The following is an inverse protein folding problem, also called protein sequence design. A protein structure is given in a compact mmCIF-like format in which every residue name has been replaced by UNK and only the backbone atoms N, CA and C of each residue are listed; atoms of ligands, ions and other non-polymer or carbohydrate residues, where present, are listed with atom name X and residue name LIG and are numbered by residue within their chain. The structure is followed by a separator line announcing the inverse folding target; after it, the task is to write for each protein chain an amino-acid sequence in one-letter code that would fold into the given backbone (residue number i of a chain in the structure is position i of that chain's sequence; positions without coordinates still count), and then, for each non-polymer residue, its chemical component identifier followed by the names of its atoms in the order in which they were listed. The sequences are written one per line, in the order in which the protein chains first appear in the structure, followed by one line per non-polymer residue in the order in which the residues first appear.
data_IF_663170205128
#
_entry.id   IF_663170205128
#
_cell.length_a   1.000
_cell.length_b   1.000
_cell.length_c   1.000
_cell.angle_alpha   90.00
_cell.angle_beta   90.00
_cell.angle_gamma   90.00
#
_symmetry.space_group_name_H-M   'P 1'
#
loop_
_entity.id
_entity.type
_entity.pdbx_description
1 polymer ?
#
# COMPACT_ATOMS: atom_id res chain seq x y z
N UNK A 1 11.02 24.25 -55.80
CA UNK A 1 12.10 24.67 -56.47
C UNK A 1 12.29 25.72 -55.19
N UNK A 2 14.08 25.40 -55.21
CA UNK A 2 14.61 26.04 -54.07
C UNK A 2 14.57 25.61 -52.74
N UNK A 3 15.38 24.49 -52.09
CA UNK A 3 17.01 24.04 -52.28
C UNK A 3 17.64 25.54 -50.84
N UNK A 4 17.51 25.15 -49.71
CA UNK A 4 19.12 26.17 -49.11
C UNK A 4 19.08 25.36 -47.71
N UNK A 5 19.88 24.99 -47.21
CA UNK A 5 21.18 24.39 -47.17
C UNK A 5 21.84 24.06 -45.18
N UNK A 6 22.43 22.76 -45.01
CA UNK A 6 23.27 21.97 -44.18
C UNK A 6 24.17 23.92 -43.79
N UNK A 7 24.15 23.44 -42.61
CA UNK A 7 25.40 24.02 -42.38
C UNK A 7 26.47 23.03 -41.06
N UNK A 8 27.53 22.04 -41.42
CA UNK A 8 28.30 21.62 -40.90
C UNK A 8 29.17 22.25 -39.58
N UNK A 9 29.42 21.86 -38.70
CA UNK A 9 30.99 21.76 -38.15
C UNK A 9 30.93 22.15 -36.72
N UNK A 10 31.69 22.08 -35.73
CA UNK A 10 32.82 21.45 -35.36
C UNK A 10 33.18 21.00 -33.72
N UNK A 11 33.40 19.48 -33.81
CA UNK A 11 34.35 19.17 -32.44
C UNK A 11 35.39 19.73 -32.47
N UNK A 12 35.67 20.25 -31.39
CA UNK A 12 37.36 19.86 -30.65
C UNK A 12 36.87 19.85 -29.11
N UNK A 13 38.24 19.27 -28.06
CA UNK A 13 38.01 18.11 -27.71
C UNK A 13 38.99 18.46 -26.29
N UNK A 14 38.70 17.77 -25.28
CA UNK A 14 39.76 16.49 -23.93
C UNK A 14 40.35 18.20 -23.63
N UNK A 15 40.25 18.30 -21.89
CA UNK A 15 41.78 18.32 -21.37
C UNK A 15 41.37 17.67 -19.93
N UNK A 16 42.08 16.63 -19.31
CA UNK A 16 42.36 15.32 -18.87
C UNK A 16 43.24 16.12 -17.90
N UNK A 17 42.58 16.81 -16.35
CA UNK A 17 43.78 16.73 -15.76
C UNK A 17 43.53 15.93 -14.37
N UNK A 18 44.73 15.08 -14.23
CA UNK A 18 44.86 14.02 -12.97
C UNK A 18 45.25 15.13 -12.16
N UNK A 19 45.07 14.56 -10.82
CA UNK A 19 45.43 15.06 -9.66
C UNK A 19 45.32 13.97 -8.05
N UNK A 20 46.56 13.19 -8.49
CA UNK A 20 46.24 12.20 -7.52
C UNK A 20 47.47 12.97 -6.33
N UNK A 21 47.07 12.30 -5.08
CA UNK A 21 48.29 12.59 -4.08
C UNK A 21 47.33 12.40 -2.50
N UNK A 22 47.24 10.89 -2.11
CA UNK A 22 48.20 10.90 -0.74
C UNK A 22 47.51 11.17 0.17
N UNK A 23 47.01 10.73 1.11
CA UNK A 23 47.37 9.70 2.06
C UNK A 23 47.69 10.35 3.53
N UNK A 24 46.56 9.21 4.04
CA UNK A 24 47.17 9.13 5.91
C UNK A 24 46.54 8.36 6.48
N UNK A 25 46.74 6.85 6.55
CA UNK A 25 45.96 6.31 7.65
C UNK A 25 45.38 7.24 9.36
N UNK A 26 44.65 5.97 9.99
CA UNK A 26 44.40 5.99 11.43
C UNK A 26 43.58 4.87 11.18
N UNK A 27 43.85 3.76 11.85
CA UNK A 27 43.76 3.02 12.61
C UNK A 27 42.41 2.64 13.06
N UNK A 28 41.82 2.13 12.91
CA UNK A 28 41.68 0.97 14.11
C UNK A 28 41.05 1.41 16.02
N UNK A 29 40.19 0.60 16.30
CA UNK A 29 39.36 0.11 17.65
C UNK A 29 37.76 0.61 17.41
N UNK A 30 37.12 -0.12 17.67
CA UNK A 30 36.74 -1.15 18.34
C UNK A 30 35.46 -2.04 18.24
N UNK A 31 35.35 -3.10 17.55
CA UNK A 31 34.38 -3.96 17.75
C UNK A 31 34.97 -4.84 19.07
N UNK A 32 33.29 -4.58 19.82
CA UNK A 32 33.60 -4.96 21.08
C UNK A 32 31.96 -5.13 21.45
N UNK A 33 31.48 -6.46 20.82
CA UNK A 33 31.11 -7.32 22.57
C UNK A 33 29.44 -6.85 22.60
N UNK A 34 28.71 -7.18 21.89
CA UNK A 34 27.61 -7.93 23.13
C UNK A 34 27.35 -9.00 23.33
N UNK A 35 28.08 -9.80 24.11
CA UNK A 35 28.05 -11.22 24.90
C UNK A 35 26.73 -11.02 25.24
N UNK A 36 26.16 -12.10 25.55
CA UNK A 36 24.69 -12.63 25.62
C UNK A 36 24.99 -12.97 27.14
N UNK A 37 23.71 -11.82 27.51
CA UNK A 37 23.72 -11.78 29.07
C UNK A 37 22.53 -13.24 29.50
N UNK A 38 22.44 -14.39 29.19
CA UNK A 38 21.83 -15.38 29.03
C UNK A 38 23.31 -16.29 29.92
N UNK A 39 23.98 -16.32 29.97
CA UNK A 39 25.39 -16.90 30.37
C UNK A 39 25.38 -16.85 31.80
N UNK A 40 25.21 -15.31 32.49
CA UNK A 40 25.46 -15.05 33.66
C UNK A 40 24.41 -15.15 34.40
N UNK A 41 23.08 -15.73 34.31
CA UNK A 41 22.43 -15.98 35.28
C UNK A 41 22.18 -17.04 35.49
N UNK A 42 22.94 -17.87 34.96
CA UNK A 42 22.86 -19.28 35.32
C UNK A 42 23.89 -20.02 36.92
N UNK A 43 24.89 -19.66 36.77
CA UNK A 43 25.73 -19.19 37.97
C UNK A 43 25.44 -18.86 39.13
N UNK A 44 24.40 -17.97 39.90
CA UNK A 44 24.12 -18.03 40.85
C UNK A 44 23.01 -18.88 41.43
N UNK A 45 22.11 -19.92 40.93
CA UNK A 45 21.72 -20.94 42.01
C UNK A 45 22.67 -21.65 42.58
N UNK A 46 22.64 -21.18 43.72
CA UNK A 46 23.20 -21.94 45.27
C UNK A 46 22.63 -23.21 45.52
N UNK A 47 23.00 -24.32 45.87
CA UNK A 47 22.80 -25.38 46.38
C UNK A 47 22.07 -25.29 48.12
N UNK A 48 21.09 -24.59 47.86
CA UNK A 48 20.22 -25.10 49.41
C UNK A 48 19.24 -25.27 49.42
N UNK A 49 18.10 -26.02 49.39
CA UNK A 49 17.13 -26.64 49.01
C UNK A 49 15.41 -26.08 49.33
N UNK A 50 15.93 -24.13 49.92
CA UNK A 50 14.58 -23.97 50.52
C UNK A 50 13.90 -22.97 50.09
N UNK A 51 14.56 -22.74 48.97
CA UNK A 51 13.90 -21.23 48.23
C UNK A 51 12.46 -21.91 46.96
N UNK A 52 11.91 -22.81 47.48
CA UNK A 52 10.76 -23.03 46.14
C UNK A 52 9.38 -22.47 46.48
N UNK A 53 9.79 -21.33 47.23
CA UNK A 53 8.31 -20.43 47.85
C UNK A 53 8.44 -18.87 46.99
N UNK A 54 9.31 -18.42 46.61
CA UNK A 54 9.83 -17.22 46.16
C UNK A 54 9.71 -17.13 44.27
N UNK A 55 9.90 -17.81 43.57
CA UNK A 55 9.58 -17.70 42.30
C UNK A 55 8.27 -17.75 41.84
N UNK A 56 7.28 -17.37 42.50
CA UNK A 56 5.54 -17.16 41.88
C UNK A 56 4.91 -16.47 42.29
N UNK A 57 5.94 -15.29 42.49
CA UNK A 57 5.00 -13.90 42.41
C UNK A 57 6.09 -12.93 41.67
N UNK A 58 7.09 -13.12 40.69
CA UNK A 58 7.49 -12.70 39.71
C UNK A 58 7.65 -12.52 38.15
N UNK A 59 6.01 -12.96 37.78
CA UNK A 59 5.58 -12.80 36.47
C UNK A 59 5.16 -11.24 36.00
N UNK A 60 6.36 -11.24 35.64
CA UNK A 60 5.60 -9.73 35.07
C UNK A 60 4.91 -10.20 34.13
N UNK A 61 3.36 -9.10 34.27
CA UNK A 61 1.99 -9.29 33.11
C UNK A 61 2.69 -9.20 32.12
N UNK A 62 2.70 -10.03 30.74
CA UNK A 62 3.14 -9.96 29.59
C UNK A 62 2.21 -9.11 28.72
N UNK A 63 2.73 -7.95 29.12
CA UNK A 63 1.70 -6.87 28.25
C UNK A 63 1.39 -7.22 26.95
N UNK A 64 0.13 -7.50 27.03
CA UNK A 64 -0.68 -8.17 25.38
C UNK A 64 -0.65 -6.53 24.69
N UNK A 65 0.31 -6.31 24.10
CA UNK A 65 0.46 -5.73 22.63
C UNK A 65 -0.25 -6.45 21.57
N UNK A 66 -1.72 -6.20 22.17
CA UNK A 66 -2.79 -7.36 20.99
C UNK A 66 -3.42 -6.00 21.23
N UNK A 67 -3.04 -5.01 20.62
CA UNK A 67 -4.01 -3.12 19.89
C UNK A 67 -4.19 -3.99 18.71
N UNK A 68 -5.03 -5.29 18.57
CA UNK A 68 -5.45 -5.57 17.37
C UNK A 68 -7.32 -5.17 17.52
N UNK A 69 -7.89 -4.63 16.03
CA UNK A 69 -8.73 -3.59 16.03
C UNK A 69 -10.38 -4.53 16.50
N UNK A 70 -10.28 -4.84 18.10
CA UNK A 70 -11.56 -5.29 18.45
C UNK A 70 -12.90 -4.20 18.72
N UNK A 71 -12.73 -3.29 18.64
CA UNK A 71 -13.67 -2.15 18.76
C UNK A 71 -14.65 -2.28 17.60
N UNK A 72 -13.92 -2.51 16.12
CA UNK A 72 -15.08 -2.55 14.62
C UNK A 72 -14.52 -3.85 13.99
N UNK A 73 -15.26 -4.78 14.00
CA UNK A 73 -15.72 -5.70 13.28
C UNK A 73 -16.05 -5.38 11.83
N UNK A 74 -16.20 -4.02 12.06
CA UNK A 74 -16.54 -3.91 10.09
C UNK A 74 -15.70 -2.90 9.48
N UNK A 75 -14.63 -2.68 9.99
CA UNK A 75 -13.70 -1.51 9.73
C UNK A 75 -12.47 -2.36 8.92
N UNK A 76 -11.99 -1.78 7.88
CA UNK A 76 -11.09 -2.22 7.17
C UNK A 76 -9.47 -2.68 7.86
N UNK A 77 -8.80 -3.43 7.49
CA UNK A 77 -7.84 -4.17 8.02
C UNK A 77 -6.96 -3.32 7.53
N UNK A 78 -5.68 -2.62 8.58
CA UNK A 78 -4.99 -1.89 7.73
C UNK A 78 -3.49 -2.25 8.10
N UNK A 79 -2.86 -2.26 7.00
CA UNK A 79 -1.14 -2.86 7.23
C UNK A 79 0.28 -2.09 7.29
N UNK A 80 0.62 -1.36 8.15
CA UNK A 80 1.58 -0.32 8.67
C UNK A 80 3.13 -1.00 7.32
N UNK A 81 2.94 -0.16 7.09
CA UNK A 81 4.31 0.22 5.79
C UNK A 81 6.08 0.17 6.23
N UNK A 82 6.38 -0.70 6.18
CA UNK A 82 7.85 -0.75 6.66
C UNK A 82 8.36 0.71 6.29
N UNK A 83 9.28 1.18 7.14
CA UNK A 83 10.21 1.95 7.36
C UNK A 83 9.54 3.17 6.56
N UNK A 84 7.79 3.19 7.15
CA UNK A 84 6.82 4.31 6.65
C UNK A 84 6.16 5.18 7.68
N UNK A 85 5.74 6.36 8.02
CA UNK A 85 4.98 6.80 8.70
C UNK A 85 3.64 6.75 8.44
N UNK A 86 2.57 5.89 7.53
CA UNK A 86 1.88 5.38 7.29
C UNK A 86 0.74 3.87 7.47
N UNK A 87 -0.08 3.53 7.49
CA UNK A 87 -0.87 2.28 7.08
C UNK A 87 -1.88 2.37 5.61
N UNK A 88 -1.60 1.58 4.82
CA UNK A 88 -2.35 1.50 4.05
C UNK A 88 -3.58 0.22 4.14
N UNK A 89 -5.33 0.14 4.07
CA UNK A 89 -5.52 -0.75 3.72
C UNK A 89 -5.47 -2.29 3.01
N UNK A 90 -5.41 -3.16 3.65
CA UNK A 90 -4.72 -4.44 3.05
C UNK A 90 -5.33 -5.00 2.12
N UNK A 91 -7.11 -4.71 1.56
CA UNK A 91 -7.80 -4.48 0.53
C UNK A 91 -7.78 -3.29 0.01
N UNK A 92 -8.79 -3.26 -1.07
CA UNK A 92 -9.95 -1.96 -1.26
C UNK A 92 -10.72 -2.39 -0.79
N UNK A 93 -11.43 -0.92 -0.30
CA UNK A 93 -12.68 -1.32 0.50
C UNK A 93 -13.41 -1.91 -0.17
N UNK A 94 -14.27 -2.96 0.40
CA UNK A 94 -15.48 -3.61 0.02
C UNK A 94 -16.75 -3.19 0.09
N UNK A 95 -17.99 -4.02 -0.78
CA UNK A 95 -19.32 -3.35 -0.39
C UNK A 95 -19.80 -3.66 0.83
N UNK A 96 -19.23 -4.94 1.51
CA UNK A 96 -19.60 -4.81 3.07
C UNK A 96 -19.41 -3.57 4.01
N UNK A 97 -18.04 -3.11 4.03
CA UNK A 97 -17.48 -1.94 4.02
C UNK A 97 -18.53 -0.68 3.91
N UNK A 98 -18.79 -0.67 2.69
CA UNK A 98 -19.56 0.46 2.35
C UNK A 98 -21.23 0.62 2.67
N UNK A 99 -21.63 -0.69 2.40
CA UNK A 99 -23.02 -1.17 3.44
C UNK A 99 -23.01 -0.91 4.98
N UNK A 100 -22.13 -1.12 5.69
CA UNK A 100 -22.08 -0.96 6.94
C UNK A 100 -22.04 0.57 6.85
N UNK A 101 -21.31 1.47 6.47
CA UNK A 101 -21.07 3.02 6.22
C UNK A 101 -22.53 3.41 6.16
N UNK A 102 -23.33 2.78 4.87
CA UNK A 102 -24.70 3.49 4.69
C UNK A 102 -25.98 3.08 6.07
N UNK A 103 -25.74 1.81 6.30
CA UNK A 103 -26.20 1.35 7.51
C UNK A 103 -26.02 2.09 8.85
N UNK A 104 -25.11 2.57 8.95
CA UNK A 104 -24.49 3.09 9.88
C UNK A 104 -24.45 5.20 10.02
N UNK A 105 -25.60 5.36 9.04
CA UNK A 105 -26.25 7.06 8.70
C UNK A 105 -25.20 7.37 7.70
N UNK A 106 -23.66 6.83 7.18
CA UNK A 106 -22.83 7.64 6.88
C UNK A 106 -23.05 7.56 4.90
N UNK A 107 -21.88 7.77 4.17
CA UNK A 107 -21.79 7.55 2.88
C UNK A 107 -23.13 8.59 2.13
N UNK A 108 -23.68 9.22 2.87
CA UNK A 108 -24.67 10.35 2.52
C UNK A 108 -26.02 9.41 1.71
N UNK A 109 -26.08 7.98 2.60
CA UNK A 109 -26.91 7.53 2.28
C UNK A 109 -26.89 6.36 1.02
N UNK A 110 -25.31 6.47 -0.38
CA UNK A 110 -25.42 6.33 -1.34
C UNK A 110 -25.46 4.80 -1.39
N UNK A 111 -26.13 4.12 -2.16
CA UNK A 111 -25.87 2.86 -2.70
C UNK A 111 -25.63 2.47 -3.86
N UNK A 112 -24.03 2.61 -4.54
CA UNK A 112 -23.64 2.12 -5.50
C UNK A 112 -24.03 0.71 -5.90
N UNK A 113 -24.21 1.17 -7.57
CA UNK A 113 -24.88 -0.38 -8.19
C UNK A 113 -23.51 -1.30 -8.44
N UNK A 114 -23.73 -3.19 -8.23
CA UNK A 114 -22.62 -4.20 -8.01
C UNK A 114 -22.79 -4.62 -9.46
N UNK A 115 -23.32 -3.93 -10.21
CA UNK A 115 -23.49 -3.88 -11.87
C UNK A 115 -24.42 -5.26 -11.98
N UNK A 116 -24.93 -6.07 -11.05
CA UNK A 116 -25.22 -7.38 -10.82
C UNK A 116 -23.91 -8.77 -11.03
N UNK A 117 -22.57 -8.21 -10.32
CA UNK A 117 -21.77 -9.01 -9.81
C UNK A 117 -21.82 -9.67 -8.30
N UNK A 118 -22.17 -8.82 -7.79
CA UNK A 118 -22.87 -9.50 -6.27
C UNK A 118 -22.01 -8.15 -5.26
N UNK A 119 -22.27 -8.34 -3.97
CA UNK A 119 -21.57 -7.11 -3.21
C UNK A 119 -20.65 -8.09 -2.01
N UNK A 120 -21.23 -7.87 -1.08
CA UNK A 120 -20.08 -8.63 -0.31
C UNK A 120 -18.78 -8.32 0.07
N UNK A 121 -17.87 -9.19 -0.12
CA UNK A 121 -16.36 -8.88 -0.33
C UNK A 121 -15.77 -8.35 -1.89
N UNK A 122 -16.64 -7.90 -2.68
CA UNK A 122 -16.00 -7.29 -4.26
C UNK A 122 -15.94 -6.03 -3.60
N UNK A 123 -14.49 -5.51 -4.07
CA UNK A 123 -14.55 -4.07 -4.00
C UNK A 123 -15.95 -2.99 -4.25
N UNK A 124 -16.26 -2.04 -3.55
CA UNK A 124 -17.13 -1.52 -3.58
C UNK A 124 -16.31 -0.13 -5.29
N UNK A 125 -17.28 -0.45 -6.15
CA UNK A 125 -17.05 0.52 -7.48
C UNK A 125 -18.12 1.30 -7.56
N UNK A 126 -18.46 2.27 -8.91
CA UNK A 126 -19.67 3.48 -8.65
C UNK A 126 -19.18 4.41 -7.79
N UNK A 127 -17.69 4.62 -6.88
CA UNK A 127 -17.71 5.37 -6.47
C UNK A 127 -17.11 6.21 -6.78
N UNK A 128 -16.91 7.59 -6.15
CA UNK A 128 -16.40 8.82 -6.76
C UNK A 128 -15.41 9.04 -5.79
N UNK A 129 -14.83 10.02 -6.16
CA UNK A 129 -13.78 10.59 -4.83
C UNK A 129 -14.28 11.17 -4.10
N UNK A 130 -15.06 12.14 -4.05
CA UNK A 130 -16.21 12.33 -3.06
C UNK A 130 -17.17 11.55 -2.04
N UNK A 131 -17.38 10.53 -2.75
CA UNK A 131 -18.11 9.44 -2.05
C UNK A 131 -17.21 9.06 -1.22
N UNK A 132 -15.81 8.79 -1.72
CA UNK A 132 -14.95 7.89 -0.69
C UNK A 132 -14.62 9.01 -0.02
N UNK A 133 -14.41 10.21 -0.16
CA UNK A 133 -14.33 11.32 1.20
C UNK A 133 -15.47 11.00 2.15
N UNK A 134 -16.88 11.17 2.05
CA UNK A 134 -17.93 10.51 2.90
C UNK A 134 -17.86 9.33 3.81
N UNK A 135 -17.18 8.35 3.15
CA UNK A 135 -16.81 6.89 4.15
C UNK A 135 -15.92 7.55 4.48
N UNK A 136 -14.57 7.88 4.54
CA UNK A 136 -13.64 8.40 5.21
C UNK A 136 -14.14 9.24 6.38
N UNK A 137 -14.40 10.32 6.19
CA UNK A 137 -15.28 11.10 7.17
C UNK A 137 -16.10 10.21 8.62
N UNK A 138 -17.04 9.31 7.81
CA UNK A 138 -17.91 8.34 8.83
C UNK A 138 -16.99 7.50 9.69
N UNK A 139 -15.80 7.04 8.70
CA UNK A 139 -14.89 5.74 9.33
C UNK A 139 -13.95 6.47 10.44
N UNK A 140 -13.49 7.77 10.03
CA UNK A 140 -12.85 8.20 11.09
C UNK A 140 -13.64 9.34 12.67
N UNK A 141 -14.78 9.50 12.36
CA UNK A 141 -15.62 9.83 13.67
C UNK A 141 -16.32 8.52 14.07
N UNK A 142 -16.39 7.71 13.80
CA UNK A 142 -16.88 6.20 14.29
C UNK A 142 -15.52 5.82 14.82
N UNK A 143 -14.50 5.46 14.52
CA UNK A 143 -13.20 4.87 15.30
C UNK A 143 -12.52 6.48 15.97
N UNK A 144 -12.67 7.24 15.45
CA UNK A 144 -11.42 8.28 16.48
C UNK A 144 -10.23 8.27 15.60
N UNK A 145 -9.93 7.51 14.61
CA UNK A 145 -8.87 7.43 13.61
C UNK A 145 -8.82 8.57 12.20
N UNK A 146 -7.48 8.70 12.08
CA UNK A 146 -7.62 10.05 11.02
C UNK A 146 -7.40 8.81 9.37
N UNK A 147 -8.05 8.50 9.12
CA UNK A 147 -8.13 7.68 7.94
C UNK A 147 -8.33 8.74 6.74
N UNK A 148 -7.71 8.63 5.38
CA UNK A 148 -7.57 9.37 4.13
C UNK A 148 -7.29 8.12 3.44
N UNK A 149 -7.26 8.73 2.22
CA UNK A 149 -6.57 8.61 0.95
C UNK A 149 -5.46 8.19 0.66
N UNK A 150 -4.63 7.10 0.46
CA UNK A 150 -3.28 7.54 0.16
C UNK A 150 -2.58 8.78 -1.00
N UNK A 151 -1.74 8.98 -1.09
CA UNK A 151 -0.86 9.61 -1.79
C UNK A 151 -0.66 9.23 -3.06
N UNK A 152 -0.34 9.59 -4.34
CA UNK A 152 0.41 9.10 -5.51
C UNK A 152 1.38 8.15 -4.75
N UNK A 153 2.46 8.66 -4.01
CA UNK A 153 4.10 7.83 -3.47
C UNK A 153 3.54 7.22 -2.81
N UNK A 154 2.91 7.54 -1.60
CA UNK A 154 2.21 6.29 -0.83
C UNK A 154 1.80 5.19 -1.58
N UNK A 155 0.88 5.14 -2.59
CA UNK A 155 0.53 4.10 -3.27
C UNK A 155 1.25 3.15 -3.82
N UNK A 156 2.13 3.86 -4.62
CA UNK A 156 3.26 3.10 -5.11
C UNK A 156 4.00 2.39 -4.58
N UNK A 157 4.68 3.39 -3.72
CA UNK A 157 5.51 2.58 -2.55
C UNK A 157 5.02 1.21 -2.01
N UNK A 158 3.21 1.69 -1.51
CA UNK A 158 2.54 -0.09 -0.99
C UNK A 158 2.19 -0.47 -2.29
N UNK A 159 2.02 -0.25 -3.38
CA UNK A 159 2.20 -1.33 -4.73
C UNK A 159 3.66 -2.33 -5.26
N UNK A 160 4.63 -1.87 -5.51
CA UNK A 160 5.56 -2.24 -5.37
C UNK A 160 6.45 -2.71 -4.24
N UNK A 161 5.93 -2.66 -2.77
CA UNK A 161 6.29 -3.17 -1.53
C UNK A 161 7.80 -3.81 -1.66
N UNK A 162 8.94 -2.70 -2.58
CA UNK A 162 10.09 -2.88 -2.64
C UNK A 162 10.92 -3.65 -4.32
N UNK A 163 9.58 -4.02 -4.33
CA UNK A 163 9.97 -4.70 -6.05
C UNK A 163 10.54 -3.51 -6.87
N UNK A 164 11.02 -3.82 -8.26
CA UNK A 164 12.03 -3.12 -8.82
C UNK A 164 11.92 -3.10 -10.63
N UNK A 165 10.83 -4.35 -10.70
CA UNK A 165 9.70 -4.80 -11.65
C UNK A 165 8.51 -4.02 -11.91
N UNK A 166 8.36 -4.20 -12.95
CA UNK A 166 7.12 -3.78 -13.96
C UNK A 166 5.84 -4.11 -13.02
N UNK A 167 5.82 -5.09 -12.11
CA UNK A 167 4.50 -5.53 -10.86
C UNK A 167 5.15 -6.49 -10.12
N UNK A 168 4.52 -6.46 -8.95
CA UNK A 168 5.56 -6.57 -7.74
C UNK A 168 5.79 -8.53 -8.06
N UNK A 169 4.96 -8.98 -8.19
CA UNK A 169 5.30 -10.14 -9.14
C UNK A 169 6.44 -10.78 -10.34
N UNK A 170 7.44 -9.82 -10.68
CA UNK A 170 8.34 -9.74 -12.04
C UNK A 170 7.55 -8.55 -12.98
N UNK A 171 8.56 -8.95 -14.02
CA UNK A 171 7.92 -7.90 -15.35
C UNK A 171 7.16 -9.01 -16.51
N UNK A 172 6.96 -9.99 -15.86
CA UNK A 172 5.79 -10.97 -17.24
C UNK A 172 4.16 -10.87 -15.77
N UNK A 173 3.46 -10.31 -17.36
CA UNK A 173 1.95 -10.28 -16.49
C UNK A 173 1.49 -11.79 -15.83
N UNK A 174 1.85 -13.00 -16.55
CA UNK A 174 2.01 -14.60 -16.63
C UNK A 174 0.66 -14.78 -16.31
N UNK A 175 -0.41 -15.37 -15.64
CA UNK A 175 -1.27 -16.00 -15.49
C UNK A 175 -2.09 -16.29 -14.11
N UNK A 176 -2.91 -15.32 -13.98
CA UNK A 176 -3.59 -15.45 -12.97
C UNK A 176 -3.08 -14.84 -11.96
N UNK A 177 -1.96 -13.70 -11.93
CA UNK A 177 -1.37 -13.33 -10.67
C UNK A 177 -2.21 -11.64 -10.50
N UNK A 178 -3.39 -11.42 -11.09
CA UNK A 178 -4.06 -10.56 -11.12
C UNK A 178 -5.77 -10.64 -11.95
N UNK A 179 -6.34 -9.85 -11.49
CA UNK A 179 -7.57 -9.42 -12.53
C UNK A 179 -7.82 -8.08 -13.58
N UNK A 180 -7.26 -8.71 -14.68
CA UNK A 180 -7.57 -7.43 -15.57
C UNK A 180 -7.74 -8.11 -17.04
N UNK A 181 -7.35 -7.33 -17.97
CA UNK A 181 -8.16 -8.02 -19.61
C UNK A 181 -6.99 -8.68 -20.33
N UNK A 182 -6.84 -9.94 -20.10
CA UNK A 182 -5.91 -10.94 -20.48
C UNK A 182 -4.89 -11.14 -19.41
N UNK A 183 -5.27 -11.14 -18.26
CA UNK A 183 -4.65 -11.94 -17.15
C UNK A 183 -4.88 -13.10 -16.41
N UNK A 184 -6.09 -13.82 -17.58
CA UNK A 184 -6.37 -14.95 -16.99
C UNK A 184 -6.94 -15.49 -16.05
N UNK A 185 -7.58 -14.51 -15.43
CA UNK A 185 -8.71 -15.35 -14.52
C UNK A 185 -9.75 -15.56 -14.45
N UNK A 186 -10.66 -16.41 -13.74
CA UNK A 186 -12.08 -16.45 -14.24
C UNK A 186 -13.22 -15.30 -14.10
N UNK A 187 -12.62 -14.03 -13.59
CA UNK A 187 -12.92 -12.58 -13.87
C UNK A 187 -12.37 -11.87 -14.67
N UNK A 188 -11.66 -12.33 -15.80
CA UNK A 188 -10.57 -11.50 -16.86
C UNK A 188 -11.52 -11.06 -17.89
N UNK A 189 -11.69 -9.08 -17.66
CA UNK A 189 -12.45 -8.49 -18.87
C UNK A 189 -14.18 -9.00 -18.69
N UNK A 190 -14.58 -9.79 -17.56
CA UNK A 190 -15.99 -9.57 -17.34
C UNK A 190 -16.81 -9.45 -16.30
N UNK A 191 -16.00 -9.04 -14.68
CA UNK A 191 -16.13 -8.49 -13.35
C UNK A 191 -15.17 -8.36 -12.29
N UNK A 192 -15.41 -7.79 -11.50
CA UNK A 192 -14.48 -7.80 -10.06
C UNK A 192 -14.65 -9.13 -9.76
N UNK A 193 -13.22 -8.96 -9.08
CA UNK A 193 -13.07 -10.39 -8.06
C UNK A 193 -13.14 -10.34 -6.98
N UNK A 194 -13.87 -10.81 -6.12
CA UNK A 194 -13.90 -10.92 -4.44
C UNK A 194 -12.45 -10.34 -4.35
N UNK A 195 -11.66 -9.82 -3.05
CA UNK A 195 -10.66 -8.88 -2.56
C UNK A 195 -10.06 -10.60 -2.18
N UNK A 196 -8.61 -10.21 -2.51
CA UNK A 196 -7.68 -11.08 -1.82
C UNK A 196 -7.59 -12.37 -2.41
N UNK A 197 -8.06 -12.07 -3.64
CA UNK A 197 -8.51 -13.76 -4.40
C UNK A 197 -6.90 -13.81 -5.61
N UNK A 198 -5.83 -13.06 -5.15
CA UNK A 198 -4.61 -13.26 -5.89
C UNK A 198 -3.58 -13.46 -4.59
N UNK A 199 -2.75 -13.48 -5.02
CA UNK A 199 -1.52 -13.54 -4.08
C UNK A 199 -0.87 -12.18 -3.68
N UNK A 200 -0.78 -11.63 -2.41
CA UNK A 200 -0.19 -10.54 -2.25
C UNK A 200 0.89 -10.31 -2.46
N UNK A 201 1.34 -9.00 -2.52
CA UNK A 201 2.91 -8.38 -2.57
C UNK A 201 3.39 -8.76 -0.87
N UNK A 202 5.18 -8.39 -1.29
CA UNK A 202 5.65 -8.60 0.03
C UNK A 202 5.35 -7.90 1.55
N UNK A 203 4.27 -6.88 1.43
CA UNK A 203 3.81 -6.17 2.37
C UNK A 203 2.76 -7.03 3.13
N UNK A 204 2.27 -8.02 2.05
CA UNK A 204 0.88 -8.37 2.64
C UNK A 204 -0.39 -7.64 1.86
N UNK A 205 0.07 -7.27 0.94
CA UNK A 205 -1.49 -6.15 0.08
C UNK A 205 -1.80 -6.87 -0.83
N UNK A 206 -3.17 -6.88 -0.76
CA UNK A 206 -3.67 -7.34 -2.15
C UNK A 206 -3.95 -6.77 -2.97
N UNK A 207 -4.60 -6.95 -4.26
CA UNK A 207 -5.03 -6.03 -5.33
C UNK A 207 -4.79 -4.79 -5.59
N UNK A 208 -3.42 -4.66 -5.29
CA UNK A 208 -3.00 -3.64 -5.65
C UNK A 208 -2.54 -3.09 -7.24
N UNK A 209 -2.72 -4.20 -7.58
CA UNK A 209 -2.38 -4.04 -9.38
C UNK A 209 -3.60 -4.91 -10.05
N UNK A 210 -4.60 -4.38 -10.67
CA UNK A 210 -5.69 -4.99 -11.46
C UNK A 210 -6.96 -5.20 -10.37
N UNK A 211 -7.44 -5.66 -11.00
CA UNK A 211 -9.30 -5.88 -10.26
C UNK A 211 -10.51 -4.40 -9.93
N UNK A 212 -9.64 -3.41 -9.49
CA UNK A 212 -10.22 -1.78 -9.48
C UNK A 212 -8.92 -1.23 -9.49
N UNK A 213 -9.56 -0.14 -10.49
CA UNK A 213 -8.73 1.10 -10.10
C UNK A 213 -9.26 1.80 -8.61
N UNK A 214 -7.98 2.89 -8.55
CA UNK A 214 -8.09 3.25 -6.82
C UNK A 214 -7.73 4.90 -6.91
N UNK A 215 -8.60 5.49 -6.30
CA UNK A 215 -8.45 7.00 -6.00
C UNK A 215 -7.62 7.55 -5.62
N UNK A 216 -6.51 8.18 -5.40
CA UNK A 216 -5.89 9.14 -4.35
C UNK A 216 -6.20 10.29 -4.14
N UNK A 217 -5.06 10.80 -3.16
CA UNK A 217 -5.37 12.10 -2.57
C UNK A 217 -5.15 13.28 -3.63
N UNK A 218 -3.83 12.76 -4.30
CA UNK A 218 -3.38 13.12 -5.44
C UNK A 218 -3.77 14.39 -6.04
N UNK A 219 -4.00 15.72 -6.43
CA UNK A 219 -4.32 16.43 -7.52
C UNK A 219 -3.78 16.68 -8.78
N UNK A 220 -4.35 15.85 -9.89
CA UNK A 220 -3.88 16.30 -11.44
C UNK A 220 -3.11 17.90 -11.38
N UNK A 221 -1.92 17.51 -11.70
CA UNK A 221 -0.99 18.65 -12.39
C UNK A 221 -1.61 19.88 -11.65
N UNK A 222 -1.48 20.08 -9.93
CA UNK A 222 -2.20 21.20 -9.12
C UNK A 222 -3.61 21.11 -9.54
N UNK A 223 -4.52 21.13 -9.77
CA UNK A 223 -5.57 21.04 -10.27
C UNK A 223 -6.52 19.78 -9.27
N UNK A 224 -6.67 20.22 -8.02
CA UNK A 224 -7.50 19.69 -6.85
C UNK A 224 -8.85 18.81 -7.40
N UNK A 225 -9.66 20.06 -8.37
CA UNK A 225 -11.11 19.30 -8.75
C UNK A 225 -10.82 17.52 -10.16
N UNK A 226 -9.46 17.41 -10.22
CA UNK A 226 -9.11 16.10 -10.61
C UNK A 226 -8.44 15.54 -9.92
N UNK A 227 -8.80 14.01 -9.76
CA UNK A 227 -7.83 13.46 -8.30
C UNK A 227 -7.15 12.06 -9.36
N UNK A 228 -6.09 11.82 -9.08
CA UNK A 228 -5.73 10.77 -9.83
C UNK A 228 -5.94 9.23 -9.15
N UNK A 229 -5.79 8.50 -9.91
CA UNK A 229 -5.94 7.05 -10.03
C UNK A 229 -4.83 5.99 -10.44
N UNK A 230 -4.71 4.54 -9.63
CA UNK A 230 -3.34 3.91 -10.03
C UNK A 230 -4.51 2.76 -9.80
N UNK A 231 -3.64 1.62 -10.15
CA UNK A 231 -3.15 0.05 -10.05
C UNK A 231 -4.53 -0.68 -11.62
N UNK A 232 -4.70 0.02 -12.47
CA UNK A 232 -5.62 -0.63 -13.51
C UNK A 232 -7.17 -1.61 -12.86
N UNK A 233 -8.08 -2.09 -13.88
CA UNK A 233 -8.51 -2.81 -13.18
C UNK A 233 -9.35 -4.08 -14.01
N UNK A 234 -9.79 -4.85 -13.79
CA UNK A 234 -10.70 -6.19 -14.36
C UNK A 234 -10.94 -5.95 -15.75
N UNK A 235 -10.87 -5.02 -16.08
CA UNK A 235 -11.37 -4.54 -18.03
C UNK A 235 -10.21 -3.43 -18.33
N UNK A 236 -9.59 -3.50 -18.11
CA UNK A 236 -7.90 -3.11 -18.76
C UNK A 236 -6.71 -3.70 -19.02
N UNK A 237 -5.97 -3.65 -19.76
CA UNK A 237 -5.15 -4.43 -20.48
C UNK A 237 -3.49 -4.37 -19.24
N UNK A 238 -2.94 -5.43 -19.18
CA UNK A 238 -1.90 -5.33 -18.30
C UNK A 238 -0.90 -4.26 -17.75
N UNK A 239 -0.66 -3.61 -18.87
CA UNK A 239 0.14 -2.42 -19.23
C UNK A 239 -0.41 -1.33 -18.32
N UNK A 240 -2.03 -1.06 -18.09
CA UNK A 240 -2.47 0.05 -17.43
C UNK A 240 -1.87 -0.59 -15.54
N UNK A 241 -1.99 -1.55 -15.38
CA UNK A 241 -1.49 -1.91 -13.39
C UNK A 241 -0.47 -1.04 -13.67
N UNK A 242 0.79 -0.44 -14.20
CA UNK A 242 1.58 -0.46 -13.81
C UNK A 242 1.77 0.94 -13.11
N UNK A 243 2.77 1.28 -12.25
CA UNK A 243 2.89 2.19 -11.20
C UNK A 243 3.00 3.26 -11.56
N UNK A 244 3.85 3.33 -13.14
CA UNK A 244 3.95 4.01 -14.39
C UNK A 244 2.92 4.99 -14.88
N UNK A 245 1.69 4.11 -14.97
CA UNK A 245 0.51 4.62 -15.72
C UNK A 245 -0.41 5.55 -14.47
N UNK A 246 -0.68 6.87 -15.14
CA UNK A 246 -1.01 8.05 -14.81
C UNK A 246 -2.41 8.01 -15.75
N UNK A 247 -3.97 8.02 -14.59
CA UNK A 247 -4.90 8.52 -14.91
C UNK A 247 -5.72 9.39 -13.76
N UNK A 248 -6.82 10.10 -14.41
CA UNK A 248 -7.22 11.13 -13.45
C UNK A 248 -8.93 11.22 -13.98
N UNK A 249 -10.00 11.59 -12.99
CA UNK A 249 -11.00 12.11 -13.38
C UNK A 249 -11.39 13.36 -12.27
N UNK A 250 -12.26 13.83 -13.27
CA UNK A 250 -12.81 14.76 -11.67
C UNK A 250 -13.20 14.34 -10.48
N UNK A 251 -13.31 15.13 -9.31
CA UNK A 251 -13.63 14.35 -8.14
C UNK A 251 -15.24 13.57 -8.20
N UNK A 252 -16.16 13.98 -8.50
CA UNK A 252 -17.33 13.59 -8.74
C UNK A 252 -17.65 12.15 -9.87
N UNK A 253 -16.78 12.24 -10.69
CA UNK A 253 -16.77 10.52 -11.37
C UNK A 253 -16.97 9.32 -10.74
N UNK A 254 -18.19 8.75 -11.70
CA UNK A 254 -18.76 7.14 -10.87
C UNK A 254 -18.20 6.34 -11.90
N UNK A 255 -17.27 5.14 -11.92
CA UNK A 255 -17.11 4.46 -12.68
C UNK A 255 -17.15 2.82 -12.26
N UNK A 256 -17.70 1.70 -13.00
CA UNK A 256 -17.58 -0.08 -12.49
C UNK A 256 -16.38 -0.40 -12.35
N UNK A 257 -15.41 0.21 -12.77
CA UNK A 257 -14.14 -0.05 -12.52
C UNK A 257 -13.10 0.44 -11.56
N UNK A 258 -13.69 1.47 -10.72
CA UNK A 258 -13.11 2.36 -9.57
C UNK A 258 -13.50 2.57 -8.16
N UNK A 259 -12.79 2.61 -7.21
CA UNK A 259 -13.02 2.08 -6.09
C UNK A 259 -11.96 2.86 -5.45
N UNK A 260 -11.46 2.15 -4.18
CA UNK A 260 -10.51 3.29 -3.18
C UNK A 260 -10.47 2.12 -2.57
N UNK A 261 -9.07 2.89 -1.94
CA UNK A 261 -8.52 2.09 -0.69
C UNK A 261 -7.99 2.98 0.43
N UNK A 262 -7.76 2.79 1.76
CA UNK A 262 -7.45 3.77 2.83
C UNK A 262 -6.34 4.13 2.68
N UNK A 263 -5.92 5.01 3.41
CA UNK A 263 -4.56 5.37 4.05
C UNK A 263 -4.74 5.62 5.78
N UNK A 264 -3.78 5.39 6.58
CA UNK A 264 -3.63 5.82 8.12
C UNK A 264 -2.73 6.89 8.26
N UNK A 265 -2.80 7.80 8.59
CA UNK A 265 -1.13 8.42 9.38
C UNK A 265 -1.08 7.78 10.61
N UNK A 266 0.39 6.84 10.87
CA UNK A 266 0.89 6.80 12.20
C UNK A 266 1.30 7.72 12.69
N UNK A 267 1.59 7.85 14.21
CA UNK A 267 2.27 8.59 14.77
C UNK A 267 4.04 8.87 14.67
#
# INVERSE_FOLDING_TARGET
MKFIKSVHSRSLPALILMAAVAGAFFSSAAAAGREDNSQQLAQLVGKDGRDKQIVSQLSVPATKQNAGNTACPDCPEMVPIPGNKFAIGKYAVTFKEWDACVAGGGCGGYQPSDNGWGRGNRPVVNVSWDDAQAYIRWLSEKTGKAYRLPTEEEWKIAALAGATTEYYWGNDVGRNNANCDGCGSEWDNRKTAPVGSFKPNAFGLYDMMGNVWQWTDTCWQGNCSKRMFFGGSWNHRPQDMRTTTRNWFNTNKRMRYLGFRLALTLP
#
